data_IF_366199292218
#
_entry.id   IF_366199292218
#
_cell.length_a   1.000
_cell.length_b   1.000
_cell.length_c   1.000
_cell.angle_alpha   90.00
_cell.angle_beta   90.00
_cell.angle_gamma   90.00
#
_symmetry.space_group_name_H-M   'P 1'
#
loop_
_entity.id
_entity.type
_entity.pdbx_description
1 polymer ?
#
# COMPACT_ATOMS: atom_id res chain seq x y z
N UNK A 1 14.82 35.73 12.99
CA UNK A 1 14.26 34.69 13.54
C UNK A 1 13.65 33.20 13.04
N UNK A 2 13.94 32.41 12.07
CA UNK A 2 13.57 31.54 11.52
C UNK A 2 12.31 30.88 12.07
N UNK A 3 10.78 31.07 11.70
CA UNK A 3 10.06 30.61 12.46
C UNK A 3 9.96 28.97 11.79
N UNK A 4 10.27 28.05 12.47
CA UNK A 4 10.18 26.51 11.99
C UNK A 4 8.72 26.37 12.65
N UNK A 5 7.91 26.57 11.58
CA UNK A 5 6.40 25.73 11.62
C UNK A 5 6.48 24.40 12.22
N UNK A 6 6.38 24.15 13.48
CA UNK A 6 6.35 22.54 13.54
C UNK A 6 5.97 21.62 12.98
N UNK A 7 6.38 20.39 12.74
CA UNK A 7 5.97 19.26 11.16
C UNK A 7 4.95 19.07 11.82
N UNK A 8 4.33 18.97 10.86
CA UNK A 8 2.25 18.06 11.81
C UNK A 8 2.59 17.18 10.90
N UNK A 9 2.48 15.96 11.63
CA UNK A 9 1.80 14.84 11.11
C UNK A 9 -0.10 14.81 10.89
N UNK A 10 -0.11 14.55 9.00
CA UNK A 10 -1.10 15.06 8.86
C UNK A 10 -1.83 13.29 8.75
N UNK A 11 -0.81 12.32 8.20
CA UNK A 11 -1.51 10.87 8.28
C UNK A 11 -0.39 10.16 8.46
N UNK A 12 -0.85 8.87 9.60
CA UNK A 12 -0.04 8.15 10.22
C UNK A 12 -0.48 6.71 9.98
N UNK A 13 -0.39 5.98 9.18
CA UNK A 13 -0.78 4.47 9.08
C UNK A 13 -0.06 3.88 8.64
N UNK A 14 -0.27 2.42 8.35
CA UNK A 14 0.40 1.51 7.73
C UNK A 14 1.20 1.31 6.30
N UNK A 15 0.38 2.20 5.84
CA UNK A 15 1.51 2.80 4.61
C UNK A 15 2.72 3.82 4.94
N UNK A 16 2.56 4.60 5.54
CA UNK A 16 3.53 5.30 6.21
C UNK A 16 2.86 6.71 7.13
N UNK A 17 3.89 7.46 6.72
CA UNK A 17 3.86 8.89 8.13
C UNK A 17 4.08 9.94 6.51
N UNK A 18 2.85 10.87 6.58
CA UNK A 18 2.94 12.16 5.52
C UNK A 18 2.93 13.35 6.70
N UNK A 19 3.73 14.10 6.70
CA UNK A 19 4.04 15.13 6.94
C UNK A 19 4.34 16.23 6.23
N UNK A 20 4.40 17.91 7.08
CA UNK A 20 4.43 18.94 6.00
C UNK A 20 5.60 18.75 5.53
N UNK A 21 6.59 18.53 5.57
CA UNK A 21 7.90 18.34 5.14
C UNK A 21 8.51 17.72 4.33
N UNK A 22 7.98 16.00 5.03
CA UNK A 22 8.70 15.03 4.43
C UNK A 22 7.61 13.60 4.33
N UNK A 23 7.97 12.93 3.80
CA UNK A 23 6.98 11.78 3.71
C UNK A 23 8.27 10.44 4.30
N UNK A 24 7.58 9.65 4.92
CA UNK A 24 8.45 8.51 5.48
C UNK A 24 7.33 6.91 5.41
N UNK A 25 7.84 6.22 4.40
CA UNK A 25 6.89 5.17 4.13
C UNK A 25 8.08 3.77 3.94
N UNK A 26 7.21 2.46 4.30
CA UNK A 26 8.16 1.33 3.71
C UNK A 26 8.48 1.29 2.66
N UNK A 27 9.11 1.17 2.16
CA UNK A 27 9.47 0.78 0.88
C UNK A 27 10.03 -1.06 0.49
N UNK A 28 9.17 -1.37 -0.38
CA UNK A 28 9.44 -2.57 -0.85
C UNK A 28 8.63 -3.33 0.38
N UNK A 29 7.80 -3.01 1.00
CA UNK A 29 6.70 -3.84 1.79
C UNK A 29 5.67 -4.42 1.15
N UNK A 30 5.85 -6.11 1.46
CA UNK A 30 4.84 -6.97 0.89
C UNK A 30 3.99 -7.74 1.92
N UNK A 31 2.56 -8.52 1.76
CA UNK A 31 2.19 -8.86 2.84
C UNK A 31 3.12 -9.49 3.55
N UNK A 32 4.41 -10.28 3.56
CA UNK A 32 4.91 -11.02 3.88
C UNK A 32 6.14 -11.15 4.34
N UNK A 33 6.55 -9.62 4.09
CA UNK A 33 7.83 -8.88 4.16
C UNK A 33 7.35 -7.91 4.40
N UNK A 34 8.53 -7.20 5.67
CA UNK A 34 8.06 -5.26 6.12
C UNK A 34 9.21 -5.14 5.12
N UNK A 35 8.71 -4.06 5.06
CA UNK A 35 9.68 -2.90 4.10
C UNK A 35 11.17 -2.61 4.71
N UNK A 36 11.56 -1.48 3.85
CA UNK A 36 12.97 -0.88 4.73
C UNK A 36 11.94 0.57 5.03
N UNK A 37 12.13 1.16 6.04
CA UNK A 37 11.92 2.92 6.13
C UNK A 37 12.01 4.06 4.99
N UNK A 38 11.63 4.32 4.17
CA UNK A 38 12.60 5.32 3.54
C UNK A 38 12.35 6.67 4.02
N UNK A 39 12.62 7.53 4.24
CA UNK A 39 12.06 9.24 4.44
C UNK A 39 12.40 9.85 3.65
N UNK A 40 11.46 10.35 2.81
CA UNK A 40 12.10 11.21 1.31
C UNK A 40 11.07 12.72 1.75
N UNK A 41 11.84 13.83 1.13
CA UNK A 41 11.40 15.04 0.72
C UNK A 41 10.29 14.87 0.35
N UNK A 42 9.20 16.10 0.36
CA UNK A 42 8.52 16.36 -0.37
C UNK A 42 8.26 16.55 -1.71
N UNK A 43 9.52 17.77 -2.01
CA UNK A 43 10.07 17.78 -2.77
C UNK A 43 10.46 17.15 -3.88
N UNK A 44 10.80 15.86 -3.45
CA UNK A 44 11.46 14.81 -4.57
C UNK A 44 10.22 14.29 -4.86
N UNK A 45 9.04 13.89 -4.19
CA UNK A 45 8.10 12.84 -4.98
C UNK A 45 7.18 13.94 -6.13
N UNK A 46 7.44 12.77 -6.83
CA UNK A 46 6.79 13.60 -8.54
C UNK A 46 5.25 13.29 -8.88
N UNK A 47 5.16 11.86 -8.57
CA UNK A 47 3.59 11.37 -8.96
C UNK A 47 3.25 10.01 -8.01
N UNK A 48 2.07 9.80 -7.66
CA UNK A 48 1.45 8.55 -7.07
C UNK A 48 0.82 8.31 -7.37
N UNK A 49 0.80 6.32 -7.22
CA UNK A 49 0.07 5.72 -8.34
C UNK A 49 -0.45 4.63 -6.97
N UNK A 50 -2.16 4.82 -7.26
CA UNK A 50 -2.57 4.03 -6.44
C UNK A 50 -3.10 2.53 -7.33
N UNK A 51 -2.80 1.55 -6.28
CA UNK A 51 -2.83 0.39 -7.93
C UNK A 51 -3.75 -0.59 -7.18
N UNK A 52 -4.62 -1.51 -7.31
CA UNK A 52 -5.49 -2.74 -6.31
C UNK A 52 -4.58 -4.09 -7.02
N UNK A 53 -4.01 -4.52 -7.25
CA UNK A 53 -3.35 -6.00 -7.76
C UNK A 53 -4.44 -7.04 -7.27
N UNK A 54 -4.44 -7.29 -8.09
CA UNK A 54 -5.51 -8.58 -8.22
C UNK A 54 -4.65 -10.03 -9.11
N UNK A 55 -5.05 -10.98 -8.69
CA UNK A 55 -4.55 -12.28 -8.79
C UNK A 55 -5.72 -13.47 -9.33
N UNK A 56 -6.70 -12.66 -9.96
CA UNK A 56 -8.08 -13.18 -10.36
C UNK A 56 -7.72 -14.92 -11.15
N UNK A 57 -6.54 -15.03 -12.02
CA UNK A 57 -6.62 -16.72 -12.47
C UNK A 57 -6.36 -16.89 -11.30
N UNK A 58 -5.07 -16.88 -10.36
CA UNK A 58 -4.66 -17.97 -9.37
C UNK A 58 -5.71 -18.26 -8.62
N UNK A 59 -6.46 -16.94 -8.22
CA UNK A 59 -7.49 -16.59 -7.04
C UNK A 59 -8.51 -17.70 -7.21
N UNK A 60 -9.19 -17.66 -8.91
CA UNK A 60 -10.33 -18.42 -9.31
C UNK A 60 -9.88 -19.81 -9.13
N UNK A 61 -8.30 -20.62 -9.54
CA UNK A 61 -7.90 -21.76 -10.02
C UNK A 61 -7.60 -22.46 -8.08
N UNK A 62 -7.54 -21.31 -7.26
CA UNK A 62 -7.53 -21.81 -5.87
C UNK A 62 -9.06 -22.26 -5.24
N UNK A 63 -10.03 -21.30 -5.58
CA UNK A 63 -11.41 -21.40 -5.57
C UNK A 63 -11.53 -22.71 -5.94
N UNK A 64 -11.44 -23.27 -6.91
CA UNK A 64 -12.41 -24.37 -7.77
C UNK A 64 -11.76 -25.79 -7.24
N UNK A 65 -10.46 -25.45 -6.89
CA UNK A 65 -9.67 -26.88 -6.27
C UNK A 65 -10.41 -26.53 -4.93
N UNK A 66 -9.91 -25.59 -3.91
CA UNK A 66 -10.93 -25.71 -2.79
C UNK A 66 -12.05 -26.57 -2.95
N UNK A 67 -13.28 -26.26 -3.46
CA UNK A 67 -14.11 -26.48 -3.76
C UNK A 67 -14.18 -27.65 -4.00
N UNK A 68 -14.03 -28.17 -4.51
CA UNK A 68 -13.79 -30.07 -5.19
C UNK A 68 -13.05 -30.46 -3.43
N UNK A 69 -12.18 -29.89 -3.09
CA UNK A 69 -11.63 -30.45 -1.73
C UNK A 69 -12.33 -29.94 -1.09
N UNK A 70 -13.23 -29.76 -0.86
CA UNK A 70 -14.29 -29.28 0.43
C UNK A 70 -14.97 -30.67 1.29
N UNK A 71 -14.47 -31.57 0.77
CA UNK A 71 -14.66 -32.70 1.80
C UNK A 71 -13.93 -32.81 2.53
N UNK A 72 -12.76 -32.39 2.59
CA UNK A 72 -12.03 -32.32 4.34
C UNK A 72 -11.76 -31.14 4.86
N UNK A 73 -11.27 -30.64 6.04
CA UNK A 73 -10.86 -29.54 6.47
C UNK A 73 -9.94 -28.65 5.65
N UNK A 74 -8.91 -29.69 4.54
CA UNK A 74 -8.09 -29.08 4.02
C UNK A 74 -8.34 -28.43 2.62
N UNK A 75 -9.68 -28.25 2.15
CA UNK A 75 -10.46 -27.86 1.30
C UNK A 75 -10.52 -26.36 1.71
N UNK A 76 -10.63 -25.86 2.96
CA UNK A 76 -11.20 -24.28 3.27
C UNK A 76 -10.03 -23.24 3.32
N UNK A 77 -8.83 -24.26 3.43
CA UNK A 77 -7.34 -23.11 3.37
C UNK A 77 -7.35 -22.76 1.97
N UNK A 78 -6.96 -23.82 0.77
CA UNK A 78 -7.08 -23.25 -0.58
C UNK A 78 -8.47 -22.29 -1.39
N UNK A 79 -9.48 -21.88 -0.49
CA UNK A 79 -10.91 -21.37 -0.46
C UNK A 79 -10.49 -20.33 -0.21
N UNK A 80 -9.43 -19.90 0.93
CA UNK A 80 -9.96 -18.66 2.48
C UNK A 80 -8.45 -17.64 1.56
N UNK A 81 -7.38 -18.56 0.87
CA UNK A 81 -6.50 -18.14 -0.17
C UNK A 81 -6.60 -17.90 -1.57
N UNK A 82 -7.69 -18.06 -2.02
CA UNK A 82 -8.18 -17.81 -3.27
C UNK A 82 -9.17 -16.77 -3.23
N UNK A 83 -9.78 -16.90 -2.20
CA UNK A 83 -10.47 -15.21 -1.55
C UNK A 83 -9.70 -14.41 -1.25
N UNK A 84 -8.51 -14.59 -0.75
CA UNK A 84 -8.36 -13.24 -0.54
C UNK A 84 -7.22 -12.83 -1.75
N UNK A 85 -6.98 -14.00 -2.77
CA UNK A 85 -6.04 -13.42 -3.93
C UNK A 85 -7.04 -12.66 -4.83
N UNK A 86 -8.20 -12.83 -4.80
CA UNK A 86 -9.58 -12.16 -5.41
C UNK A 86 -9.56 -10.95 -5.22
N UNK A 87 -9.96 -10.73 -3.22
CA UNK A 87 -10.32 -9.50 -2.85
C UNK A 87 -9.32 -8.63 -3.64
N UNK A 88 -7.77 -8.88 -3.07
CA UNK A 88 -6.73 -8.29 -3.81
C UNK A 88 -6.42 -7.30 -3.43
N UNK A 89 -4.83 -6.57 -3.27
CA UNK A 89 -3.87 -5.82 -2.18
C UNK A 89 -4.11 -4.63 -2.74
N UNK A 90 -4.40 -3.80 -1.80
CA UNK A 90 -4.31 -1.87 -1.77
C UNK A 90 -2.89 -2.33 -2.13
N UNK A 91 -1.79 -1.23 -3.43
CA UNK A 91 -0.59 -1.17 -2.76
C UNK A 91 -0.74 0.47 -3.47
N UNK A 92 0.25 0.84 -2.55
CA UNK A 92 0.55 2.59 -3.34
C UNK A 92 1.74 2.69 -3.90
N UNK A 93 2.55 3.21 -4.93
CA UNK A 93 3.81 3.60 -5.65
C UNK A 93 4.03 4.77 -5.33
N UNK A 94 5.04 5.04 -5.07
CA UNK A 94 5.47 6.55 -4.78
C UNK A 94 6.75 6.82 -5.64
N UNK A 95 6.62 7.63 -6.67
CA UNK A 95 7.49 7.67 -7.57
C UNK A 95 8.32 8.95 -7.63
N UNK A 96 10.01 8.72 -6.89
CA UNK A 96 11.07 9.97 -6.61
C UNK A 96 11.23 10.71 -7.88
N UNK A 97 11.47 12.22 -7.55
CA UNK A 97 12.81 12.83 -9.14
C UNK A 97 13.63 12.17 -9.53
N UNK A 98 14.41 11.02 -8.94
CA UNK A 98 15.30 9.93 -9.28
C UNK A 98 15.00 9.10 -10.01
N UNK A 99 14.40 8.95 -10.20
CA UNK A 99 13.42 7.90 -11.24
C UNK A 99 13.33 6.34 -10.35
N UNK A 100 13.48 6.46 -8.82
CA UNK A 100 13.31 5.33 -7.47
C UNK A 100 12.10 5.33 -7.88
N UNK A 101 10.95 4.03 -7.52
CA UNK A 101 9.74 3.48 -7.47
C UNK A 101 9.49 2.67 -6.14
N UNK A 102 8.69 2.91 -5.17
CA UNK A 102 8.77 2.33 -4.14
C UNK A 102 7.37 1.88 -3.73
N UNK A 103 7.34 0.56 -3.93
CA UNK A 103 5.64 -0.17 -4.17
C UNK A 103 5.37 -0.58 -2.50
N UNK A 104 5.00 0.14 -1.69
CA UNK A 104 4.11 -0.47 -0.72
C UNK A 104 2.57 -1.25 -0.68
N UNK A 105 3.12 -2.51 -0.39
CA UNK A 105 1.73 -3.25 -0.71
C UNK A 105 0.82 -3.31 0.80
N UNK A 106 -0.40 -3.35 1.16
CA UNK A 106 -1.52 -3.74 2.31
C UNK A 106 -2.56 -4.89 2.32
N UNK A 107 -2.38 -5.06 3.16
CA UNK A 107 -4.06 -6.12 3.18
C UNK A 107 -4.80 -5.89 2.22
N UNK A 108 -5.85 -6.66 1.88
CA UNK A 108 -6.93 -6.39 1.33
C UNK A 108 -7.93 -5.10 2.10
N UNK A 109 -7.78 -5.46 3.66
CA UNK A 109 -9.15 -4.59 4.23
C UNK A 109 -7.93 -3.15 4.73
N UNK A 110 -7.23 -2.95 4.36
CA UNK A 110 -6.31 -1.28 4.18
C UNK A 110 -6.53 -0.88 3.38
N UNK A 111 -7.23 -0.65 2.14
CA UNK A 111 -7.76 -0.32 1.11
C UNK A 111 -8.45 1.37 1.63
N UNK A 112 -8.89 1.67 2.64
CA UNK A 112 -9.28 3.01 3.10
C UNK A 112 -7.84 4.02 3.76
N UNK A 113 -6.97 3.27 4.57
CA UNK A 113 -5.69 3.64 4.46
C UNK A 113 -5.22 3.96 3.47
N UNK A 114 -4.53 2.94 2.66
CA UNK A 114 -4.04 3.53 0.91
C UNK A 114 -4.39 4.89 0.52
N UNK A 115 -5.56 5.01 0.90
CA UNK A 115 -6.83 6.27 -0.21
C UNK A 115 -6.40 7.70 0.37
N UNK A 116 -6.57 7.38 1.83
CA UNK A 116 -6.08 8.11 2.92
C UNK A 116 -4.71 9.03 2.58
N UNK A 117 -4.06 7.87 2.65
CA UNK A 117 -2.32 8.33 2.74
C UNK A 117 -1.82 8.44 1.12
N UNK A 118 -2.53 8.52 0.08
CA UNK A 118 -2.50 8.99 -1.37
C UNK A 118 -3.05 10.17 -0.95
N UNK A 119 -4.28 10.81 -1.00
CA UNK A 119 -4.96 11.65 -0.78
C UNK A 119 -4.26 13.09 0.01
N UNK A 120 -3.87 12.32 1.02
CA UNK A 120 -2.83 13.33 1.99
C UNK A 120 -1.71 13.61 1.11
N UNK A 121 -0.67 12.86 0.49
CA UNK A 121 0.16 13.17 -0.20
C UNK A 121 0.06 14.22 -1.67
N UNK A 122 -1.08 13.88 -1.94
CA UNK A 122 -2.08 14.65 -3.31
C UNK A 122 -2.21 16.34 -2.82
N UNK A 123 -2.95 16.35 -1.75
CA UNK A 123 -3.14 17.43 -1.04
C UNK A 123 -1.83 17.94 -0.57
N UNK A 124 -0.72 17.39 -0.30
CA UNK A 124 -0.08 18.32 -0.15
C UNK A 124 1.68 18.41 -0.93
N UNK A 125 1.23 17.87 -2.37
CA UNK A 125 2.03 18.36 -3.49
C UNK A 125 1.23 19.53 -4.39
N UNK A 126 -0.20 19.25 -4.50
CA UNK A 126 -0.97 19.97 -5.18
C UNK A 126 -1.58 21.40 -4.38
N UNK A 127 -1.07 21.64 -2.99
CA UNK A 127 -1.33 23.25 -2.63
C UNK A 127 -0.77 24.02 -3.24
N UNK A 128 -1.69 24.59 -4.12
CA UNK A 128 -0.91 25.82 -4.44
C UNK A 128 -1.18 27.21 -3.94
#
# INVERSE_FOLDING_TARGET
MLSSSPEQTIVNNPFGLVTTKRVAYMSHKNWFRGGIREDIPLSQVVSIRYEIKRCIFLGLLLVTGGLQSLTDVVGLLPMALGGLLLWGSPQVNVVTAGGTSAAVTGWPWHRPDAEAFANALRCQLFTE
#
